data_IF_674919239014
#
_entry.id   IF_674919239014
#
_cell.length_a   1.000
_cell.length_b   1.000
_cell.length_c   1.000
_cell.angle_alpha   90.00
_cell.angle_beta   90.00
_cell.angle_gamma   90.00
#
_symmetry.space_group_name_H-M   'P 1'
#
loop_
_entity.id
_entity.type
_entity.pdbx_description
1 polymer ?
#
# COMPACT_ATOMS: atom_id res chain seq x y z
N UNK A 1 -11.12 34.00 15.09
CA UNK A 1 -12.48 33.41 14.33
C UNK A 1 -11.97 32.56 13.99
N UNK A 2 -10.87 31.89 12.98
CA UNK A 2 -11.70 30.79 12.49
C UNK A 2 -10.37 29.67 13.34
N UNK A 3 -9.32 29.67 13.52
CA UNK A 3 -8.72 28.75 14.69
C UNK A 3 -9.56 28.08 15.85
N UNK A 4 -10.63 29.42 16.44
CA UNK A 4 -11.35 28.72 17.80
C UNK A 4 -12.78 28.02 17.03
N UNK A 5 -12.99 28.23 15.66
CA UNK A 5 -14.24 27.44 15.04
C UNK A 5 -13.90 26.17 14.74
N UNK A 6 -12.53 25.80 14.54
CA UNK A 6 -11.73 24.32 13.99
C UNK A 6 -11.29 24.03 15.09
N UNK A 7 -11.32 24.34 16.20
CA UNK A 7 -10.97 23.75 17.54
C UNK A 7 -12.09 23.22 18.17
N UNK A 8 -13.63 24.29 18.17
CA UNK A 8 -14.27 24.15 18.28
C UNK A 8 -15.51 22.71 17.52
N UNK A 9 -15.22 22.74 16.15
CA UNK A 9 -15.43 21.61 14.97
C UNK A 9 -14.87 19.76 15.87
N UNK A 10 -13.33 20.23 15.73
CA UNK A 10 -12.43 18.74 16.18
C UNK A 10 -13.20 18.37 17.60
N UNK A 11 -13.43 19.30 18.58
CA UNK A 11 -13.94 18.75 19.92
C UNK A 11 -15.62 18.07 19.93
N UNK A 12 -16.46 18.53 18.65
CA UNK A 12 -17.89 17.79 18.15
C UNK A 12 -17.27 16.89 17.49
N UNK A 13 -16.35 16.55 16.62
CA UNK A 13 -16.05 15.26 15.72
C UNK A 13 -15.46 14.20 16.93
N UNK A 14 -14.93 14.73 17.96
CA UNK A 14 -13.92 13.61 18.85
C UNK A 14 -15.04 13.20 19.61
N UNK A 15 -15.83 13.59 20.25
CA UNK A 15 -17.24 13.51 20.68
C UNK A 15 -18.26 12.55 19.54
N UNK A 16 -18.38 12.51 18.45
CA UNK A 16 -18.86 11.56 17.48
C UNK A 16 -18.29 10.33 17.85
N UNK A 17 -16.74 10.09 17.73
CA UNK A 17 -16.06 8.65 18.04
C UNK A 17 -17.18 7.94 18.86
N UNK A 18 -17.35 8.23 19.63
CA UNK A 18 -17.99 6.93 20.80
C UNK A 18 -19.87 6.60 20.38
N UNK A 19 -20.20 7.45 19.01
CA UNK A 19 -21.55 7.57 18.75
C UNK A 19 -21.94 5.73 18.38
N UNK A 20 -22.73 5.23 18.83
CA UNK A 20 -23.12 3.73 18.75
C UNK A 20 -23.67 3.79 17.14
N UNK A 21 -23.96 4.53 16.13
CA UNK A 21 -24.49 4.09 14.97
C UNK A 21 -22.64 4.55 14.20
N UNK A 22 -22.18 3.46 13.22
CA UNK A 22 -21.01 2.74 12.76
C UNK A 22 -21.01 4.29 11.49
N UNK A 23 -22.14 4.31 10.99
CA UNK A 23 -22.31 5.16 9.88
C UNK A 23 -21.95 6.79 10.27
N UNK A 24 -22.31 7.00 11.44
CA UNK A 24 -21.81 8.67 12.07
C UNK A 24 -20.38 8.46 12.24
N UNK A 25 -20.04 7.95 13.03
CA UNK A 25 -18.22 7.74 12.98
C UNK A 25 -17.45 7.41 11.19
N UNK A 26 -18.27 6.34 10.86
CA UNK A 26 -17.54 7.02 9.30
C UNK A 26 -17.72 8.66 8.53
N UNK A 27 -18.84 8.84 8.84
CA UNK A 27 -18.80 10.56 8.43
C UNK A 27 -17.57 11.18 9.48
N UNK A 28 -17.56 10.80 10.55
CA UNK A 28 -16.43 11.78 11.53
C UNK A 28 -14.80 11.52 10.87
N UNK A 29 -14.87 9.90 10.69
CA UNK A 29 -13.50 9.84 9.90
C UNK A 29 -13.34 10.97 8.54
N UNK A 30 -14.26 11.06 7.86
CA UNK A 30 -14.32 11.17 6.61
C UNK A 30 -13.80 13.35 7.03
N UNK A 31 -14.68 13.61 7.96
CA UNK A 31 -14.28 15.16 8.20
C UNK A 31 -12.92 15.16 8.98
N UNK A 32 -12.60 14.46 9.85
CA UNK A 32 -11.43 14.11 9.93
C UNK A 32 -9.76 14.34 8.90
N UNK A 33 -10.39 13.31 7.90
CA UNK A 33 -9.70 13.08 6.60
C UNK A 33 -10.04 14.55 5.95
N UNK A 34 -11.21 15.49 5.67
CA UNK A 34 -10.73 16.69 5.17
C UNK A 34 -10.08 17.61 5.87
N UNK A 35 -9.99 18.08 7.27
CA UNK A 35 -9.54 18.49 8.05
C UNK A 35 -7.83 18.58 8.03
N UNK A 36 -6.94 16.94 7.72
CA UNK A 36 -6.09 16.66 7.82
C UNK A 36 -5.00 17.93 6.85
N UNK A 37 -5.71 18.13 5.82
CA UNK A 37 -5.44 19.33 4.68
C UNK A 37 -4.99 20.59 5.15
N UNK A 38 -5.41 20.91 5.82
CA UNK A 38 -5.43 22.37 6.50
C UNK A 38 -4.64 22.34 8.08
N UNK A 39 -4.83 21.31 8.29
CA UNK A 39 -3.99 20.95 10.09
C UNK A 39 -2.48 21.33 10.53
N UNK A 40 -2.18 22.04 10.98
CA UNK A 40 -0.85 22.52 11.53
C UNK A 40 -0.30 21.47 12.26
N UNK A 41 0.82 20.52 12.70
CA UNK A 41 1.32 19.53 13.10
C UNK A 41 0.66 19.78 14.59
N UNK A 42 0.50 20.58 15.06
CA UNK A 42 0.03 20.75 16.87
C UNK A 42 -1.17 19.52 16.95
N UNK A 43 -2.23 20.22 15.54
CA UNK A 43 -3.03 19.60 15.49
C UNK A 43 -3.64 18.43 15.41
N UNK A 44 -2.58 18.21 14.17
CA UNK A 44 -2.61 16.70 13.19
C UNK A 44 -2.13 15.83 14.87
N UNK A 45 -0.99 16.30 15.35
CA UNK A 45 -0.48 15.38 16.73
C UNK A 45 -0.92 14.87 17.68
N UNK A 46 -1.89 15.51 17.97
CA UNK A 46 -2.73 16.30 19.08
C UNK A 46 -4.48 15.98 19.64
N UNK A 47 -4.84 16.03 18.15
CA UNK A 47 -6.17 15.50 17.89
C UNK A 47 -7.14 15.00 17.00
N UNK A 48 -6.24 15.24 15.80
CA UNK A 48 -6.63 14.27 14.38
C UNK A 48 -5.86 12.57 14.65
N UNK A 49 -4.53 12.69 14.69
CA UNK A 49 -3.94 11.57 14.93
C UNK A 49 -4.59 10.59 16.18
N UNK A 50 -4.68 11.11 17.25
CA UNK A 50 -5.05 9.86 18.17
C UNK A 50 -6.73 9.71 18.21
N UNK A 51 -8.06 10.60 17.65
CA UNK A 51 -8.96 10.32 16.95
C UNK A 51 -9.15 9.06 16.09
N UNK A 52 -8.36 9.24 14.91
CA UNK A 52 -7.91 7.95 14.22
C UNK A 52 -7.02 6.81 14.85
N UNK A 53 -6.34 6.81 15.84
CA UNK A 53 -5.90 5.92 16.76
C UNK A 53 -7.34 5.09 17.61
N UNK A 54 -8.25 5.86 17.76
CA UNK A 54 -8.99 5.52 18.03
C UNK A 54 -9.94 4.41 17.52
N UNK A 55 -10.19 5.07 15.68
CA UNK A 55 -11.06 4.42 15.14
C UNK A 55 -10.62 3.22 13.95
N UNK A 56 -9.04 3.33 14.37
CA UNK A 56 -8.56 2.10 14.25
C UNK A 56 -8.69 0.81 14.90
N UNK A 57 -8.71 1.09 16.34
CA UNK A 57 -9.76 0.40 17.08
C UNK A 57 -11.10 -0.38 17.18
N UNK A 58 -11.86 0.63 16.06
CA UNK A 58 -13.26 0.47 16.41
C UNK A 58 -13.75 -1.58 16.14
N UNK A 59 -14.72 -1.05 16.49
CA UNK A 59 -15.92 -2.53 17.07
C UNK A 59 -16.18 -2.75 15.26
N UNK A 60 -16.25 -2.00 14.43
CA UNK A 60 -16.96 -1.99 12.79
C UNK A 60 -15.65 -2.21 12.17
N UNK A 61 -15.56 -3.50 11.77
CA UNK A 61 -14.85 -3.33 10.58
C UNK A 61 -14.74 -3.04 9.36
N UNK A 62 -15.85 -1.87 9.32
CA UNK A 62 -15.89 -1.30 7.66
C UNK A 62 -15.39 0.48 8.38
N UNK A 63 -15.41 1.02 9.92
CA UNK A 63 -14.90 1.68 9.99
C UNK A 63 -13.07 1.91 10.14
N UNK A 64 -12.74 0.30 10.71
CA UNK A 64 -11.39 0.12 10.49
C UNK A 64 -10.40 0.40 9.55
N UNK A 65 -11.30 -0.48 8.63
CA UNK A 65 -10.78 -0.60 6.77
C UNK A 65 -10.81 1.17 6.34
N UNK A 66 -11.83 1.74 6.66
CA UNK A 66 -11.85 3.13 6.01
C UNK A 66 -10.47 4.18 6.67
N UNK A 67 -10.32 3.61 8.04
CA UNK A 67 -8.98 4.10 8.53
C UNK A 67 -8.09 4.22 8.03
N UNK A 68 -7.61 2.37 7.74
CA UNK A 68 -6.02 2.65 7.18
C UNK A 68 -6.34 3.52 5.79
N UNK A 69 -7.12 4.09 5.06
CA UNK A 69 -6.82 4.85 4.22
C UNK A 69 -6.72 6.47 4.73
N UNK A 70 -6.43 6.43 5.37
CA UNK A 70 -6.94 7.95 6.07
C UNK A 70 -5.64 8.17 7.09
N UNK A 71 -4.87 6.99 7.38
CA UNK A 71 -3.61 6.82 7.42
C UNK A 71 -2.67 6.65 6.63
N UNK A 72 -2.77 6.26 5.51
CA UNK A 72 -2.27 6.73 4.08
C UNK A 72 -2.06 7.63 3.92
N UNK A 73 -3.40 8.46 3.82
CA UNK A 73 -3.06 10.58 3.67
C UNK A 73 -2.48 10.94 4.48
N UNK A 74 -2.10 10.14 5.79
CA UNK A 74 -1.09 11.11 6.47
C UNK A 74 0.00 11.45 6.54
N UNK A 75 0.81 9.68 5.25
CA UNK A 75 2.30 9.24 5.38
C UNK A 75 2.14 10.01 3.63
N UNK A 76 1.07 10.64 2.78
CA UNK A 76 1.78 11.58 2.11
C UNK A 76 1.80 12.90 2.21
N UNK A 77 1.37 13.50 3.28
CA UNK A 77 1.01 14.64 3.82
C UNK A 77 1.81 15.08 4.43
N UNK A 78 2.62 14.27 5.67
CA UNK A 78 3.50 14.49 7.09
C UNK A 78 4.66 14.21 6.77
N UNK A 79 5.54 15.29 7.47
CA UNK A 79 7.21 14.77 7.52
C UNK A 79 7.72 14.38 8.28
N UNK A 80 6.71 14.62 9.11
CA UNK A 80 6.84 14.46 11.09
C UNK A 80 7.02 12.98 11.83
N UNK A 81 8.71 12.68 11.81
CA UNK A 81 8.93 11.41 11.66
C UNK A 81 8.49 10.35 13.45
N UNK A 82 8.54 11.50 14.17
CA UNK A 82 7.45 11.36 15.23
C UNK A 82 5.57 10.97 15.20
N UNK A 83 5.29 11.69 13.89
CA UNK A 83 3.83 11.11 13.42
C UNK A 83 3.51 10.07 13.02
N UNK A 84 4.61 9.77 12.01
CA UNK A 84 4.63 8.68 10.82
C UNK A 84 5.12 7.73 12.21
N UNK A 85 5.93 7.38 12.69
CA UNK A 85 5.97 6.19 13.33
C UNK A 85 4.79 5.38 14.51
N UNK A 86 4.28 6.46 14.30
CA UNK A 86 2.91 6.57 15.16
C UNK A 86 1.64 5.95 14.33
N UNK A 87 1.93 6.43 12.86
CA UNK A 87 1.30 5.73 11.91
C UNK A 87 1.61 4.12 11.74
N UNK A 88 2.67 4.24 11.36
CA UNK A 88 3.57 2.78 11.00
C UNK A 88 3.07 1.95 12.08
N UNK A 89 3.23 2.34 13.53
CA UNK A 89 2.56 0.78 14.25
C UNK A 89 1.27 0.67 14.29
N UNK A 90 0.18 1.82 13.88
CA UNK A 90 -1.35 1.50 13.43
C UNK A 90 -1.09 0.28 12.41
N UNK A 91 -0.48 0.27 11.15
CA UNK A 91 -0.17 -0.92 10.16
C UNK A 91 0.09 -2.02 10.77
N UNK A 92 1.15 -2.04 11.49
CA UNK A 92 1.93 -3.24 12.11
C UNK A 92 0.24 -3.52 13.17
N UNK A 93 -0.93 -2.79 13.75
CA UNK A 93 -1.47 -3.35 15.10
C UNK A 93 -2.69 -4.07 13.25
N UNK A 94 -2.64 -3.39 12.30
CA UNK A 94 -3.68 -3.84 11.58
C UNK A 94 -3.49 -5.64 11.00
N UNK A 95 -1.70 -5.57 11.01
CA UNK A 95 -1.71 -6.99 10.51
C UNK A 95 -1.33 -8.26 11.67
N UNK A 96 -1.54 -7.49 13.10
CA UNK A 96 -1.00 -8.27 14.08
C UNK A 96 -2.37 -8.88 14.95
N UNK A 97 -3.69 -7.76 14.31
CA UNK A 97 -4.77 -7.87 15.49
C UNK A 97 -5.51 -9.63 14.62
N UNK A 98 -5.81 -10.31 16.49
CA UNK A 98 -6.64 -11.27 15.57
C UNK A 98 -7.83 -11.51 15.39
N UNK A 99 -8.48 -10.29 15.82
CA UNK A 99 -10.10 -10.48 15.30
C UNK A 99 -10.30 -10.03 14.13
N UNK A 100 -8.93 -9.03 12.78
CA UNK A 100 -9.66 -8.81 11.82
C UNK A 100 -8.49 -9.11 10.68
N UNK A 101 -6.99 -9.44 11.67
CA UNK A 101 -5.68 -9.78 10.17
C UNK A 101 -6.26 -10.43 9.22
N UNK A 102 -7.22 -11.61 9.42
CA UNK A 102 -7.58 -12.71 8.69
C UNK A 102 -8.75 -11.84 7.81
N UNK A 103 -9.13 -10.65 8.05
CA UNK A 103 -10.21 -9.98 6.93
C UNK A 103 -9.99 -9.51 5.77
N UNK A 104 -10.15 -10.33 4.50
CA UNK A 104 -9.95 -10.14 3.61
C UNK A 104 -10.38 -8.79 3.19
N UNK A 105 -10.87 -7.48 3.22
CA UNK A 105 -11.09 -6.64 2.64
C UNK A 105 -10.39 -5.85 3.68
N UNK A 106 -9.69 -5.91 4.97
CA UNK A 106 -8.50 -5.01 5.67
C UNK A 106 -7.39 -5.28 4.69
N UNK A 107 -6.37 -6.42 4.27
CA UNK A 107 -5.68 -6.80 3.68
C UNK A 107 -5.98 -6.25 1.93
N UNK A 108 -7.16 -6.01 1.51
CA UNK A 108 -7.54 -5.43 0.51
C UNK A 108 -6.78 -4.16 0.63
N UNK A 109 -7.54 -3.16 1.36
CA UNK A 109 -6.78 -1.78 1.61
C UNK A 109 -5.94 -1.62 2.28
N UNK A 110 -4.87 -2.59 2.92
CA UNK A 110 -3.54 -2.17 3.31
C UNK A 110 -2.60 -2.33 1.85
N UNK A 111 -3.07 -3.46 0.85
CA UNK A 111 -2.14 -3.45 -0.26
C UNK A 111 -2.62 -2.09 -0.57
N UNK A 112 -3.80 -1.41 -0.94
CA UNK A 112 -4.03 -0.11 -1.99
C UNK A 112 -3.29 0.79 -1.17
N UNK A 113 -3.25 0.93 0.28
CA UNK A 113 -2.60 1.85 0.92
C UNK A 113 -1.15 2.03 0.54
N UNK A 114 -0.72 0.53 0.65
CA UNK A 114 0.96 0.76 0.71
C UNK A 114 1.53 0.90 -0.95
N UNK A 115 0.22 0.68 -1.84
CA UNK A 115 0.72 1.16 -3.40
C UNK A 115 0.86 2.72 -3.56
N UNK A 116 -0.34 3.37 -2.87
CA UNK A 116 -0.71 4.82 -2.77
C UNK A 116 0.73 5.44 -2.15
N UNK A 117 1.05 5.15 -0.86
CA UNK A 117 2.33 5.34 -0.19
C UNK A 117 3.30 4.95 -0.65
N UNK A 118 3.90 4.17 -1.44
CA UNK A 118 5.17 4.09 -1.84
C UNK A 118 6.38 5.31 -2.55
N UNK A 119 6.09 5.93 -3.01
CA UNK A 119 6.68 7.28 -3.34
C UNK A 119 7.21 7.81 -2.16
N UNK A 120 6.18 7.75 -1.15
CA UNK A 120 6.10 9.04 0.26
C UNK A 120 7.19 8.29 1.37
N UNK A 121 6.99 6.41 1.39
CA UNK A 121 7.52 5.77 2.41
C UNK A 121 9.21 5.96 2.49
N UNK A 122 9.78 5.85 3.71
CA UNK A 122 11.31 5.68 4.46
C UNK A 122 11.64 4.89 3.79
N UNK A 123 13.03 4.43 3.09
CA UNK A 123 13.35 3.21 2.82
C UNK A 123 12.52 1.70 3.87
N UNK A 124 13.35 2.33 5.30
CA UNK A 124 13.08 1.49 6.53
C UNK A 124 11.68 0.48 6.53
N UNK A 125 10.91 1.60 6.74
CA UNK A 125 9.62 1.08 6.71
C UNK A 125 8.82 0.36 5.44
N UNK A 126 9.18 0.54 4.89
CA UNK A 126 9.60 -0.02 2.96
C UNK A 126 9.69 -1.48 3.22
N UNK A 127 11.07 -1.60 3.30
CA UNK A 127 11.93 -2.95 3.49
C UNK A 127 11.54 -3.64 4.77
N UNK A 128 11.35 -2.94 6.11
CA UNK A 128 10.92 -3.86 7.18
C UNK A 128 9.63 -4.15 7.20
N UNK A 129 8.88 -3.79 6.67
CA UNK A 129 7.64 -4.03 6.79
C UNK A 129 6.56 -4.41 5.42
N UNK A 130 6.54 -3.42 4.85
CA UNK A 130 5.53 -3.20 3.48
C UNK A 130 6.09 -4.27 2.58
N UNK A 131 7.25 -4.27 2.29
CA UNK A 131 7.80 -5.46 1.30
C UNK A 131 7.38 -6.98 1.92
N UNK A 132 7.57 -7.33 3.45
CA UNK A 132 7.54 -8.19 4.25
C UNK A 132 6.34 -8.95 3.75
N UNK A 133 5.29 -7.69 4.27
CA UNK A 133 3.54 -8.03 4.10
C UNK A 133 3.45 -8.37 2.93
N UNK A 134 3.30 -7.45 1.66
CA UNK A 134 3.33 -8.07 0.50
C UNK A 134 3.61 -9.48 -0.04
N UNK A 135 4.84 -9.84 0.20
CA UNK A 135 5.77 -11.28 0.17
C UNK A 135 4.80 -11.70 0.69
N UNK A 136 4.46 -12.04 1.93
CA UNK A 136 3.39 -13.23 3.20
C UNK A 136 2.01 -13.19 2.33
N UNK A 137 1.05 -11.89 2.12
CA UNK A 137 -0.10 -11.64 1.21
C UNK A 137 0.13 -12.71 0.07
N UNK A 138 0.73 -12.34 -0.81
CA UNK A 138 1.26 -12.84 -2.21
C UNK A 138 1.30 -14.58 -2.08
N UNK A 139 1.76 -14.83 -1.14
CA UNK A 139 1.90 -16.35 -0.79
C UNK A 139 0.76 -16.97 -0.09
N UNK A 140 0.14 -16.48 0.71
CA UNK A 140 -1.42 -16.51 0.84
C UNK A 140 -2.45 -16.28 0.18
N UNK A 141 -2.36 -15.55 -0.73
CA UNK A 141 -3.31 -15.46 -2.27
C UNK A 141 -3.41 -16.82 -3.05
N UNK A 142 -1.69 -17.28 -3.19
CA UNK A 142 -1.83 -18.11 -4.04
C UNK A 142 -2.74 -19.71 -3.09
N UNK A 143 -3.18 -19.69 -2.03
CA UNK A 143 -3.95 -20.68 -1.57
C UNK A 143 -5.62 -20.42 -1.30
N UNK A 144 -5.32 -19.27 -1.73
CA UNK A 144 -6.65 -18.99 -2.10
C UNK A 144 -8.13 -19.76 -2.69
N UNK A 145 -9.22 -20.27 -2.45
CA UNK A 145 -9.87 -21.11 -3.17
C UNK A 145 -10.75 -20.49 -4.10
N UNK A 146 -11.13 -19.13 -3.38
CA UNK A 146 -12.24 -18.60 -4.39
C UNK A 146 -11.29 -17.51 -5.54
N UNK A 147 -11.81 -18.28 -6.85
CA UNK A 147 -11.31 -17.37 -8.08
C UNK A 147 -10.96 -15.75 -7.77
N UNK A 148 -12.35 -15.54 -7.76
CA UNK A 148 -12.64 -13.92 -7.77
C UNK A 148 -12.23 -13.24 -6.97
N UNK A 149 -12.07 -13.73 -5.85
CA UNK A 149 -11.04 -12.92 -4.65
C UNK A 149 -9.38 -13.06 -4.85
N UNK A 150 -8.85 -14.11 -5.43
CA UNK A 150 -7.84 -14.70 -5.27
C UNK A 150 -6.89 -13.51 -6.63
N UNK A 151 -7.86 -13.75 -7.71
CA UNK A 151 -7.94 -12.66 -9.12
C UNK A 151 -7.47 -11.39 -8.44
N UNK A 152 -8.63 -10.86 -7.88
CA UNK A 152 -8.83 -9.40 -7.09
C UNK A 152 -7.43 -8.86 -6.29
N UNK A 153 -7.03 -9.85 -5.43
CA UNK A 153 -5.65 -10.02 -4.66
C UNK A 153 -4.73 -9.50 -5.63
N UNK A 154 -4.54 -10.63 -6.42
CA UNK A 154 -3.23 -10.32 -7.49
C UNK A 154 -3.06 -9.56 -8.54
N UNK A 155 -4.49 -8.71 -9.07
CA UNK A 155 -4.31 -7.48 -9.27
C UNK A 155 -3.49 -6.21 -8.48
N UNK A 156 -4.15 -6.27 -7.43
CA UNK A 156 -4.17 -5.32 -6.32
C UNK A 156 -2.39 -5.62 -6.29
N UNK A 157 -1.61 -6.71 -5.84
CA UNK A 157 -0.94 -6.65 -5.75
C UNK A 157 0.34 -6.76 -6.79
N UNK A 158 0.09 -6.48 -8.01
CA UNK A 158 0.96 -6.53 -9.15
C UNK A 158 0.99 -4.93 -9.00
N UNK A 159 -0.10 -4.18 -8.79
CA UNK A 159 -0.08 -2.68 -8.92
C UNK A 159 0.44 -2.33 -7.21
N UNK A 160 1.20 -2.73 -6.89
CA UNK A 160 1.95 -2.68 -5.37
C UNK A 160 3.54 -2.90 -5.66
N UNK A 161 3.79 -3.73 -6.71
CA UNK A 161 5.35 -4.70 -7.01
C UNK A 161 5.44 -3.59 -7.87
N UNK A 162 4.97 -3.18 -8.93
CA UNK A 162 5.16 -2.24 -10.29
C UNK A 162 5.19 -0.93 -9.95
N UNK A 163 4.44 -0.64 -9.02
CA UNK A 163 5.07 0.70 -7.94
C UNK A 163 6.50 1.12 -7.59
N UNK A 164 6.64 -0.50 -6.52
CA UNK A 164 7.94 -0.45 -5.52
C UNK A 164 8.92 -0.81 -6.45
N UNK A 165 8.77 -1.10 -7.64
CA UNK A 165 9.65 -1.74 -8.92
C UNK A 165 11.01 -0.75 -9.55
N UNK A 166 10.56 0.57 -9.03
CA UNK A 166 10.99 1.54 -9.30
C UNK A 166 11.67 2.44 -8.64
N UNK A 167 11.36 1.72 -6.81
CA UNK A 167 12.17 2.52 -5.98
C UNK A 167 13.71 1.72 -5.59
N UNK A 168 14.46 2.05 -4.53
CA UNK A 168 15.86 1.73 -4.57
C UNK A 168 15.38 0.12 -3.16
N UNK A 169 16.43 -0.67 -3.28
CA UNK A 169 16.02 -1.52 -1.95
C UNK A 169 17.09 -2.45 -1.77
N UNK A 170 17.66 -2.76 -0.75
CA UNK A 170 18.44 -3.76 -0.46
C UNK A 170 18.48 -5.20 -1.18
N UNK A 171 19.89 -5.13 -1.19
CA UNK A 171 19.94 -6.64 -1.63
C UNK A 171 18.98 -7.87 -0.65
N UNK A 172 19.32 -7.53 0.27
CA UNK A 172 18.22 -8.23 1.54
C UNK A 172 16.88 -8.14 1.22
N UNK A 173 16.45 -7.46 0.50
CA UNK A 173 14.81 -6.74 1.08
C UNK A 173 14.32 -7.13 -0.59
N UNK A 174 15.46 -7.51 -1.27
CA UNK A 174 14.87 -8.09 -2.85
C UNK A 174 14.85 -9.66 -2.48
N UNK A 175 15.82 -9.79 -1.56
CA UNK A 175 16.41 -11.19 -1.75
C UNK A 175 15.09 -12.34 -0.68
N UNK A 176 14.79 -11.74 0.42
CA UNK A 176 13.81 -11.73 1.24
C UNK A 176 12.76 -11.89 1.23
N UNK A 177 12.38 -10.95 0.44
CA UNK A 177 10.78 -10.18 0.51
C UNK A 177 10.15 -9.63 -0.94
N UNK A 178 11.15 -9.00 -1.71
CA UNK A 178 10.77 -8.58 -3.08
C UNK A 178 10.36 -9.71 -4.53
N UNK A 179 11.70 -10.88 -4.61
CA UNK A 179 11.39 -11.69 -5.46
C UNK A 179 10.84 -12.90 -4.78
N UNK A 180 10.27 -13.13 -3.42
CA UNK A 180 9.59 -14.08 -2.81
C UNK A 180 8.42 -14.17 -3.51
N UNK A 181 7.68 -12.57 -3.44
CA UNK A 181 6.61 -12.22 -3.34
C UNK A 181 6.14 -12.34 -5.22
N UNK A 182 7.05 -11.68 -5.92
CA UNK A 182 7.13 -11.58 -7.61
C UNK A 182 6.20 -12.93 -7.61
N UNK A 183 7.65 -14.23 -7.33
CA UNK A 183 6.97 -15.31 -7.84
C UNK A 183 5.88 -15.67 -7.14
N UNK A 184 5.51 -15.56 -6.31
CA UNK A 184 3.95 -15.81 -5.72
C UNK A 184 3.05 -15.61 -7.05
N UNK A 185 3.05 -13.75 -7.01
CA UNK A 185 1.83 -13.43 -7.83
C UNK A 185 2.41 -13.96 -9.35
N UNK A 186 3.22 -14.34 -9.89
CA UNK A 186 3.55 -15.13 -11.27
C UNK A 186 2.88 -16.03 -11.39
N UNK A 187 2.78 -16.79 -10.04
CA UNK A 187 1.86 -18.32 -10.14
C UNK A 187 0.53 -17.76 -10.08
N UNK A 188 -0.11 -16.80 -9.81
CA UNK A 188 -1.34 -16.49 -9.60
C UNK A 188 -1.90 -16.53 -10.85
N UNK A 189 -1.19 -15.43 -11.46
CA UNK A 189 -1.77 -15.02 -13.24
C UNK A 189 -1.20 -16.36 -14.12
N UNK A 190 -0.39 -17.05 -13.98
CA UNK A 190 -0.21 -18.23 -14.62
C UNK A 190 -1.52 -19.12 -14.98
N UNK A 191 -1.94 -18.80 -13.61
CA UNK A 191 -3.36 -19.94 -13.54
C UNK A 191 -4.83 -18.99 -14.09
N UNK A 192 -4.79 -17.73 -13.38
CA UNK A 192 -5.59 -16.99 -13.79
C UNK A 192 -5.56 -15.99 -14.81
N UNK A 193 -4.63 -15.05 -15.26
CA UNK A 193 -4.19 -14.22 -16.50
C UNK A 193 -3.21 -14.26 -16.98
N UNK A 194 -2.58 -15.66 -17.92
CA UNK A 194 -1.47 -15.54 -18.51
C UNK A 194 -0.90 -14.34 -18.71
N UNK A 195 -2.00 -13.66 -19.77
CA UNK A 195 -1.03 -12.11 -20.45
C UNK A 195 -0.55 -11.66 -19.25
N UNK A 196 -0.72 -11.47 -18.39
CA UNK A 196 0.35 -10.65 -17.13
C UNK A 196 1.73 -11.31 -17.09
N UNK A 197 1.94 -12.15 -17.41
CA UNK A 197 2.80 -13.50 -16.57
C UNK A 197 4.29 -12.60 -17.64
N UNK A 198 4.51 -12.20 -18.48
CA UNK A 198 5.57 -11.52 -19.43
C UNK A 198 6.21 -10.59 -18.56
N UNK A 199 5.24 -9.61 -18.15
CA UNK A 199 5.43 -8.10 -17.13
C UNK A 199 5.86 -8.49 -15.80
N UNK A 200 5.72 -9.63 -15.30
CA UNK A 200 5.90 -10.04 -14.28
C UNK A 200 7.12 -10.73 -14.49
N UNK A 201 7.59 -11.37 -14.93
CA UNK A 201 8.88 -12.31 -15.98
C UNK A 201 10.08 -10.90 -16.02
N UNK A 202 9.41 -10.00 -16.51
CA UNK A 202 10.25 -8.94 -17.00
C UNK A 202 11.09 -8.08 -15.87
N UNK A 203 10.03 -7.64 -14.51
CA UNK A 203 9.84 -7.01 -13.59
C UNK A 203 10.90 -7.84 -12.91
N UNK A 204 10.72 -9.45 -12.61
CA UNK A 204 11.81 -9.82 -12.01
C UNK A 204 13.19 -10.47 -12.22
N UNK A 205 13.27 -10.15 -13.64
CA UNK A 205 14.60 -10.69 -14.30
C UNK A 205 15.30 -9.18 -13.93
N UNK A 206 14.76 -8.00 -14.48
CA UNK A 206 15.43 -6.65 -13.96
C UNK A 206 16.07 -6.58 -12.25
N UNK A 207 15.10 -7.17 -11.31
CA UNK A 207 15.26 -7.39 -9.98
C UNK A 207 16.94 -8.19 -9.50
N UNK A 208 16.61 -9.31 -10.36
CA UNK A 208 17.46 -10.44 -10.26
C UNK A 208 19.33 -9.77 -11.16
N UNK A 209 19.09 -8.99 -12.48
CA UNK A 209 19.97 -8.83 -13.14
C UNK A 209 21.25 -7.29 -12.09
N UNK A 210 20.27 -6.55 -11.03
CA UNK A 210 20.39 -5.66 -10.17
C UNK A 210 20.96 -6.51 -8.53
N UNK A 211 20.52 -7.74 -8.26
CA UNK A 211 21.27 -8.59 -7.64
C UNK A 211 22.63 -8.94 -7.72
N UNK A 212 22.53 -9.66 -8.80
CA UNK A 212 24.10 -9.59 -9.76
C UNK A 212 24.59 -8.91 -10.05
N UNK A 213 24.88 -7.57 -10.22
CA UNK A 213 26.02 -6.58 -10.60
C UNK A 213 26.03 -5.67 -8.79
N UNK A 214 25.27 -6.34 -7.81
CA UNK A 214 25.82 -5.75 -6.53
C UNK A 214 26.50 -7.06 -6.00
N UNK A 215 26.96 -8.34 -6.53
CA UNK A 215 27.82 -9.27 -6.18
C UNK A 215 29.56 -8.56 -6.31
N UNK A 216 29.92 -8.98 -5.07
CA UNK A 216 31.34 -8.35 -4.92
C UNK A 216 32.70 -9.16 -5.76
N UNK A 217 32.32 -10.35 -6.12
CA UNK A 217 33.44 -11.01 -7.10
C UNK A 217 32.51 -10.83 -8.40
N UNK A 218 31.85 -9.62 -9.26
CA UNK A 218 31.55 -9.88 -10.28
C UNK A 218 32.39 -8.60 -11.03
N UNK A 219 33.65 -8.96 -11.85
CA UNK A 219 34.51 -8.48 -12.93
C UNK A 219 33.57 -7.62 -13.64
N UNK A 220 33.92 -6.63 -13.23
CA UNK A 220 32.65 -5.13 -14.32
C UNK A 220 34.08 -3.97 -14.88
N UNK A 221 34.37 -4.49 -15.80
CA UNK A 221 35.27 -3.20 -16.81
C UNK A 221 34.40 -1.94 -16.39
N UNK A 222 34.89 -1.13 -16.32
CA UNK A 222 34.32 0.23 -15.87
C UNK A 222 33.45 0.81 -17.36
N UNK A 223 32.73 0.98 -17.64
CA UNK A 223 32.18 1.63 -19.17
C UNK A 223 31.08 2.23 -18.70
N UNK A 224 31.43 3.67 -18.64
CA UNK A 224 30.44 4.85 -18.20
C UNK A 224 29.31 4.41 -19.32
N UNK A 225 28.35 3.98 -18.33
CA UNK A 225 26.60 4.36 -19.39
C UNK A 225 25.77 5.00 -18.18
N UNK A 226 25.25 6.15 -18.70
CA UNK A 226 24.22 6.42 -18.07
C UNK A 226 23.20 6.10 -17.38
N UNK A 227 23.09 5.91 -16.58
CA UNK A 227 22.05 5.07 -15.30
C UNK A 227 20.70 5.82 -15.61
N UNK A 228 20.54 7.00 -16.48
CA UNK A 228 19.30 8.28 -16.54
C UNK A 228 18.52 7.73 -17.61
N UNK A 229 19.00 7.50 -18.96
CA UNK A 229 18.41 7.45 -20.14
C UNK A 229 17.73 5.94 -20.35
N UNK A 230 17.58 4.98 -19.75
CA UNK A 230 17.07 3.91 -19.65
C UNK A 230 15.84 3.82 -18.83
N UNK A 231 16.21 3.99 -17.81
CA UNK A 231 14.69 4.62 -16.76
C UNK A 231 13.37 5.03 -17.20
N UNK A 232 13.62 6.00 -18.40
CA UNK A 232 12.44 6.45 -18.63
C UNK A 232 11.60 6.01 -19.93
N UNK A 233 12.36 5.29 -20.54
CA UNK A 233 12.39 4.26 -21.35
C UNK A 233 11.42 3.03 -21.23
N UNK A 234 12.19 2.76 -19.91
CA UNK A 234 11.23 1.39 -19.04
C UNK A 234 9.91 1.95 -18.64
N UNK A 235 10.06 3.43 -17.78
CA UNK A 235 8.97 3.55 -17.32
C UNK A 235 8.09 3.70 -18.21
N UNK A 236 7.91 4.28 -19.33
CA UNK A 236 6.73 5.05 -20.28
C UNK A 236 6.57 3.43 -21.08
N UNK A 237 7.41 2.41 -21.61
CA UNK A 237 6.83 0.96 -21.53
C UNK A 237 6.02 0.12 -20.42
N UNK A 238 6.08 0.05 -19.29
CA UNK A 238 5.90 -0.17 -18.19
C UNK A 238 4.44 0.44 -18.20
N UNK A 239 4.23 1.53 -17.83
CA UNK A 239 3.10 2.34 -18.32
C UNK A 239 2.11 2.45 -19.28
N UNK A 240 2.95 2.17 -19.94
CA UNK A 240 1.80 1.87 -21.01
C UNK A 240 1.02 0.38 -21.04
N UNK A 241 1.83 -0.55 -20.72
CA UNK A 241 1.54 -1.93 -20.83
C UNK A 241 0.48 -1.83 -19.31
N UNK A 242 1.22 -1.08 -18.70
CA UNK A 242 0.16 -1.50 -16.92
C UNK A 242 -1.01 -0.61 -17.41
N UNK A 243 -0.85 0.82 -17.71
CA UNK A 243 -2.31 1.09 -18.02
C UNK A 243 -3.51 0.35 -18.81
N UNK A 244 -2.95 -0.47 -19.89
CA UNK A 244 -4.04 -1.04 -20.56
C UNK A 244 -4.22 -1.99 -20.09
N UNK A 245 -3.59 -2.94 -19.33
CA UNK A 245 -3.52 -4.00 -18.73
C UNK A 245 -4.86 -3.63 -17.75
N UNK A 246 -4.90 -2.44 -16.68
CA UNK A 246 -5.66 -1.60 -15.89
C UNK A 246 -6.70 -1.56 -16.50
N UNK A 247 -7.20 -0.81 -17.17
CA UNK A 247 -8.27 -0.53 -18.07
C UNK A 247 -9.19 -2.20 -18.94
N UNK A 248 -8.29 -2.75 -19.10
CA UNK A 248 -9.15 -4.42 -19.34
C UNK A 248 -9.83 -4.97 -18.01
N UNK A 249 -8.85 -4.52 -16.23
CA UNK A 249 -9.23 -5.19 -15.60
C UNK A 249 -10.21 -4.30 -14.76
N UNK A 250 -10.39 -2.75 -15.16
CA UNK A 250 -11.75 -2.12 -14.59
C UNK A 250 -12.79 -2.46 -15.49
N UNK A 251 -12.54 -2.45 -16.96
CA UNK A 251 -13.70 -3.54 -17.73
C UNK A 251 -14.26 -4.42 -17.08
N UNK A 252 -13.41 -5.67 -16.57
CA UNK A 252 -14.08 -6.42 -16.21
C UNK A 252 -14.93 -6.62 -14.47
N UNK A 253 -14.01 -5.78 -14.03
CA UNK A 253 -14.57 -5.20 -12.57
C UNK A 253 -15.88 -4.86 -12.78
N UNK A 254 -15.99 -3.77 -13.27
CA UNK A 254 -17.48 -3.61 -13.66
C UNK A 254 -18.58 -4.20 -14.13
N UNK A 255 -17.96 -5.33 -14.87
CA UNK A 255 -18.94 -6.64 -15.22
C UNK A 255 -19.19 -7.13 -14.14
N UNK A 256 -18.18 -7.59 -13.35
CA UNK A 256 -18.19 -8.83 -12.24
C UNK A 256 -19.46 -8.09 -10.97
N UNK A 257 -19.57 -7.01 -10.67
CA UNK A 257 -20.53 -5.90 -10.12
C UNK A 257 -21.81 -5.70 -10.30
N UNK A 258 -21.88 -6.01 -11.64
CA UNK A 258 -23.76 -6.26 -11.97
C UNK A 258 -24.09 -7.58 -12.32
N UNK A 259 -23.62 -8.48 -11.41
CA UNK A 259 -24.18 -9.79 -11.64
C UNK A 259 -24.52 -9.75 -9.95
#
# INVERSE_FOLDING_TARGET
SDVQFQDSLLNVLRDSLTNANSQVRLCTLQLFHAALQHSDRSTLSSKILPALITLASDDDVTVRIATIAVFGSIIVHCSELDILERVYSQFQMFDSDPKFRDEYHTHVEMIKTFTHIAPHVESKFQEDFILPYLAATASQNNQQQRETKRLETAIYLFEAYSALSCCFHSVESLQNSFLPGLYCLRSDFAQLRPDHVAVIDSITKDLENKLELNRPDGSTLIGNFSSTFNQENLRGRMLNQFSNLRDSTARITRFMKKK
#
